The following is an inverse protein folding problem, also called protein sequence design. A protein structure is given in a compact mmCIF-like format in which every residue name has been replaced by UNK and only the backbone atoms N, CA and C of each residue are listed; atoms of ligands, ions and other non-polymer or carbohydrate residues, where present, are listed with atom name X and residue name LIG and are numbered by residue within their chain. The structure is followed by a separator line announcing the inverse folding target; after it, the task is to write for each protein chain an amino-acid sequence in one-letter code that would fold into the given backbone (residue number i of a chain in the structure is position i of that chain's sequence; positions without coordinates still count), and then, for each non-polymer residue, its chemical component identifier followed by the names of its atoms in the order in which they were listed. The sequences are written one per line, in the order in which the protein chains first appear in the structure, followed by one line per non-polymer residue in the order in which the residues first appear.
data_IF_062255498844
#
_entry.id   IF_062255498844
#
_cell.length_a   1.000
_cell.length_b   1.000
_cell.length_c   1.000
_cell.angle_alpha   90.00
_cell.angle_beta   90.00
_cell.angle_gamma   90.00
#
_symmetry.space_group_name_H-M   'P 1'
#
loop_
_entity.id
_entity.type
_entity.pdbx_description
1 polymer ?
#
# COMPACT_ATOMS: atom_id res chain seq x y z
N UNK A 1 -36.94 -4.84 -0.76
CA UNK A 1 -36.29 -4.95 -1.63
C UNK A 1 -35.09 -4.17 -1.79
N UNK A 2 -33.74 -4.48 -1.84
CA UNK A 2 -32.75 -3.68 -1.64
C UNK A 2 -32.54 -2.82 -2.85
N UNK A 3 -32.17 -1.67 -2.65
CA UNK A 3 -32.28 -1.27 -3.50
C UNK A 3 -30.51 -1.45 -4.18
N UNK A 4 -30.55 -1.21 -6.04
CA UNK A 4 -29.16 -1.34 -6.81
C UNK A 4 -28.36 -0.64 -6.25
N UNK A 5 -28.75 0.46 -6.04
CA UNK A 5 -27.41 1.56 -5.46
C UNK A 5 -26.99 1.00 -3.66
N UNK A 6 -27.64 0.95 -3.54
CA UNK A 6 -27.64 0.54 -1.95
C UNK A 6 -26.13 -0.61 -1.86
N UNK A 7 -26.93 -1.79 -2.79
CA UNK A 7 -25.85 -2.94 -2.98
C UNK A 7 -24.39 -2.68 -3.95
N UNK A 8 -24.32 -1.71 -4.52
CA UNK A 8 -23.43 -1.23 -5.25
C UNK A 8 -22.39 0.36 -4.46
N UNK A 9 -23.19 0.82 -3.44
CA UNK A 9 -22.40 1.18 -2.23
C UNK A 9 -21.36 -0.15 -1.45
N UNK A 10 -21.64 -1.15 -1.59
CA UNK A 10 -21.10 -2.02 -0.39
C UNK A 10 -20.27 -2.65 -1.00
N UNK A 11 -20.01 -3.11 -2.35
CA UNK A 11 -19.37 -3.40 -2.93
C UNK A 11 -18.69 -2.61 -4.05
N UNK A 12 -18.37 -1.20 -3.89
CA UNK A 12 -17.61 -0.50 -4.44
C UNK A 12 -16.63 0.12 -3.07
N UNK A 13 -15.15 0.08 -3.36
CA UNK A 13 -14.15 0.59 -2.49
C UNK A 13 -14.40 1.84 -2.56
N UNK A 14 -13.96 2.60 -1.20
CA UNK A 14 -13.82 3.94 -1.32
C UNK A 14 -13.07 4.68 -2.16
N UNK A 15 -11.86 4.07 -2.41
CA UNK A 15 -10.49 4.89 -3.01
C UNK A 15 -9.81 3.14 -3.54
N UNK A 16 -8.86 3.58 -4.48
CA UNK A 16 -8.35 2.13 -5.24
C UNK A 16 -6.56 3.16 -5.27
N UNK A 17 -6.01 2.18 -5.32
CA UNK A 17 -4.16 1.97 -5.59
C UNK A 17 -4.53 1.47 -6.75
N UNK A 18 -4.04 2.12 -7.82
CA UNK A 18 -3.63 1.34 -9.36
C UNK A 18 -2.42 1.04 -9.69
N UNK A 19 -1.91 0.09 -9.38
CA UNK A 19 0.04 -0.02 -10.00
C UNK A 19 0.07 0.81 -11.16
N UNK A 20 1.18 1.39 -11.85
CA UNK A 20 1.54 1.75 -12.89
C UNK A 20 2.61 1.23 -13.59
N UNK A 21 3.43 0.18 -12.82
CA UNK A 21 4.57 -0.69 -13.37
C UNK A 21 3.96 -1.76 -13.08
N UNK A 22 5.44 -2.97 -14.06
CA UNK A 22 5.26 -4.56 -13.60
C UNK A 22 5.45 -4.64 -12.06
N UNK A 23 6.91 -4.41 -11.80
CA UNK A 23 7.08 -4.00 -9.97
C UNK A 23 5.73 -4.39 -9.41
N UNK A 24 5.49 -2.69 -9.25
CA UNK A 24 3.74 -2.54 -8.30
C UNK A 24 3.17 -3.72 -8.23
N UNK A 25 2.94 -3.99 -9.97
CA UNK A 25 1.61 -5.17 -9.57
C UNK A 25 2.23 -6.47 -9.31
N UNK A 26 3.47 -6.65 -9.34
CA UNK A 26 4.13 -8.02 -8.68
C UNK A 26 4.29 -7.85 -7.23
N UNK A 27 3.97 -6.68 -6.76
CA UNK A 27 4.63 -6.87 -5.43
C UNK A 27 3.38 -6.93 -4.74
N UNK A 28 1.89 -6.52 -5.27
CA UNK A 28 0.54 -7.22 -4.60
C UNK A 28 0.38 -8.53 -4.39
N UNK A 29 0.39 -9.18 -3.05
CA UNK A 29 -0.41 -10.22 -3.23
C UNK A 29 -1.63 -10.58 -3.76
N UNK A 30 -1.88 -11.87 -4.16
CA UNK A 30 -2.87 -11.91 -5.44
C UNK A 30 -4.05 -12.34 -4.38
N UNK A 31 -3.88 -12.15 -2.71
CA UNK A 31 -5.09 -12.02 -1.90
C UNK A 31 -5.60 -10.26 -2.03
N UNK A 32 -5.19 -9.63 -1.94
CA UNK A 32 -4.94 -8.23 -2.14
C UNK A 32 -5.56 -7.33 -3.54
N UNK A 33 -5.38 -8.00 -4.48
CA UNK A 33 -5.63 -7.79 -5.90
C UNK A 33 -6.77 -8.48 -6.22
N UNK A 34 -7.78 -7.65 -6.34
CA UNK A 34 -9.20 -7.65 -7.18
C UNK A 34 -9.18 -6.35 -8.03
N UNK A 35 -9.01 -7.50 -9.63
CA UNK A 35 -8.97 -6.83 -10.85
C UNK A 35 -7.96 -5.59 -10.54
N UNK A 36 -6.94 -5.62 -10.60
CA UNK A 36 -5.83 -5.18 -11.06
C UNK A 36 -4.97 -3.60 -10.04
N UNK A 37 -6.28 -3.73 -9.12
CA UNK A 37 -6.20 -2.67 -8.37
C UNK A 37 -5.92 -3.70 -6.92
N UNK A 38 -5.57 -2.24 -5.66
CA UNK A 38 -5.89 -2.50 -4.07
C UNK A 38 -6.93 -1.60 -3.69
N UNK A 39 -8.04 -2.28 -3.36
CA UNK A 39 -9.14 -1.32 -3.06
C UNK A 39 -9.06 -0.93 -1.32
N UNK A 40 -9.58 0.60 -1.35
CA UNK A 40 -9.56 0.76 -0.11
C UNK A 40 -10.85 1.01 0.28
N UNK A 41 -11.60 -0.19 1.21
CA UNK A 41 -12.37 0.04 1.95
C UNK A 41 -12.83 0.80 3.02
N UNK A 42 -11.35 0.93 3.86
CA UNK A 42 -12.18 1.89 5.08
C UNK A 42 -10.39 2.65 5.32
N UNK A 43 -10.58 3.50 6.18
CA UNK A 43 -8.99 4.52 6.52
C UNK A 43 -9.57 4.09 8.15
N UNK A 44 -8.14 4.82 8.77
CA UNK A 44 -6.90 4.64 7.77
C UNK A 44 -6.60 3.55 7.44
N UNK A 45 -5.86 3.13 6.34
CA UNK A 45 -5.42 2.13 5.50
C UNK A 45 -3.68 2.20 5.18
N UNK A 46 -3.28 1.16 6.15
CA UNK A 46 -1.94 1.34 5.93
C UNK A 46 -1.14 0.09 4.81
N UNK A 47 0.10 0.66 4.37
CA UNK A 47 0.65 -0.04 3.67
C UNK A 47 2.27 -0.17 4.49
N UNK A 48 2.74 -1.48 4.07
CA UNK A 48 4.10 -1.74 4.10
C UNK A 48 4.59 -3.02 3.93
N UNK A 49 5.81 -3.56 3.91
CA UNK A 49 6.75 -5.02 2.99
C UNK A 49 6.20 -6.02 3.78
N UNK A 50 5.76 -7.08 3.20
CA UNK A 50 5.90 -8.49 3.74
C UNK A 50 7.40 -8.78 3.67
N UNK A 51 7.64 -9.15 5.29
CA UNK A 51 9.37 -9.33 5.62
C UNK A 51 9.49 -10.69 6.30
N UNK A 52 8.15 -11.88 6.06
CA UNK A 52 8.59 -12.75 6.88
C UNK A 52 9.03 -14.04 5.83
N UNK A 53 9.95 -14.77 6.68
CA UNK A 53 10.83 -15.78 5.68
C UNK A 53 10.54 -17.11 6.63
N UNK A 54 9.75 -18.02 5.65
CA UNK A 54 9.74 -19.32 5.99
C UNK A 54 10.84 -20.35 5.55
N UNK A 55 11.38 -21.06 6.93
CA UNK A 55 12.61 -22.13 6.31
C UNK A 55 11.61 -23.46 5.42
N UNK A 56 11.53 -23.46 4.32
CA UNK A 56 10.91 -24.69 3.44
C UNK A 56 12.13 -25.53 2.97
N UNK A 57 12.36 -27.12 3.23
CA UNK A 57 13.59 -27.57 3.20
C UNK A 57 15.03 -26.99 3.14
N UNK A 58 15.36 -26.34 4.36
CA UNK A 58 16.15 -25.79 4.62
C UNK A 58 16.54 -24.48 3.81
N UNK A 59 16.11 -24.26 3.18
CA UNK A 59 16.02 -22.66 2.42
C UNK A 59 15.58 -21.42 2.75
N UNK A 60 15.47 -20.50 3.11
CA UNK A 60 15.10 -18.97 3.83
C UNK A 60 14.28 -18.75 1.92
N UNK A 61 12.55 -18.84 2.63
CA UNK A 61 11.83 -18.51 1.52
C UNK A 61 10.92 -17.54 2.06
N UNK A 62 10.78 -16.53 0.93
CA UNK A 62 9.83 -15.39 1.34
C UNK A 62 8.28 -15.91 1.85
N UNK A 63 7.78 -15.92 2.63
CA UNK A 63 6.67 -16.56 3.28
C UNK A 63 5.23 -15.30 2.67
N UNK A 64 3.98 -15.51 2.44
CA UNK A 64 3.22 -14.97 2.50
C UNK A 64 2.13 -14.85 3.86
N UNK A 65 1.78 -14.22 4.19
CA UNK A 65 0.87 -14.07 5.45
C UNK A 65 -0.85 -14.96 4.99
N UNK A 66 -0.21 -16.21 5.26
CA UNK A 66 -1.24 -17.17 5.64
C UNK A 66 -1.94 -16.75 7.54
N UNK A 67 -2.92 -16.36 7.45
CA UNK A 67 -3.72 -16.07 8.40
C UNK A 67 -3.34 -16.41 9.85
N UNK A 68 -2.39 -17.58 9.71
CA UNK A 68 -2.32 -18.92 10.72
C UNK A 68 -0.52 -18.26 11.79
N UNK A 69 0.24 -17.17 11.49
CA UNK A 69 1.44 -16.74 12.68
C UNK A 69 0.89 -15.53 13.72
N UNK A 70 1.75 -15.59 14.64
CA UNK A 70 1.13 -15.40 15.88
C UNK A 70 1.29 -13.14 16.45
N UNK A 71 1.24 -12.60 15.54
CA UNK A 71 1.58 -11.48 14.90
C UNK A 71 0.23 -11.29 14.98
N UNK A 72 -0.41 -9.90 15.09
CA UNK A 72 -1.18 -9.05 14.87
C UNK A 72 -1.01 -7.97 13.77
N UNK A 73 -1.98 -7.72 12.52
CA UNK A 73 -1.31 -7.20 11.28
C UNK A 73 -1.54 -5.87 11.54
N UNK A 74 -0.32 -5.68 11.23
CA UNK A 74 -0.24 -3.51 11.51
C UNK A 74 0.04 -2.10 10.19
N UNK A 75 -0.38 -3.85 9.01
CA UNK A 75 -0.83 -2.98 7.91
C UNK A 75 -2.26 -3.42 7.21
N UNK A 76 -2.97 -2.68 6.74
CA UNK A 76 -3.87 -3.75 5.51
C UNK A 76 -3.61 -3.92 4.68
N UNK A 77 -2.50 -3.72 3.89
CA UNK A 77 -1.79 -4.24 2.44
C UNK A 77 -0.31 -4.60 2.99
N UNK A 78 -0.06 -5.99 2.72
CA UNK A 78 1.56 -6.14 2.58
C UNK A 78 2.14 -6.80 1.10
N UNK A 79 3.23 -5.12 0.63
CA UNK A 79 3.50 -5.17 -0.30
C UNK A 79 4.88 -6.44 -0.94
N UNK A 80 5.36 -7.15 -1.67
CA UNK A 80 6.45 -7.97 -1.68
C UNK A 80 7.51 -7.17 -2.40
N UNK A 81 8.81 -6.35 -1.84
CA UNK A 81 9.56 -5.98 -2.23
C UNK A 81 10.79 -7.40 -2.54
N UNK A 82 11.46 -7.19 -3.94
CA UNK A 82 12.04 -8.16 -4.72
C UNK A 82 13.08 -7.61 -5.13
N UNK A 83 13.32 -6.08 -5.46
CA UNK A 83 14.53 -5.71 -5.50
C UNK A 83 15.64 -6.04 -4.29
N UNK A 84 16.88 -5.85 -5.45
CA UNK A 84 18.00 -5.94 -4.33
C UNK A 84 18.65 -5.07 -3.39
N UNK A 85 17.20 -4.02 -3.49
CA UNK A 85 17.77 -3.00 -2.12
C UNK A 85 16.50 -2.72 -1.69
N UNK A 86 16.07 -2.60 -0.82
CA UNK A 86 14.54 -2.85 0.18
C UNK A 86 14.53 -1.02 0.12
N UNK A 87 13.64 -1.18 -0.93
CA UNK A 87 12.95 0.01 -0.87
C UNK A 87 11.22 0.41 -0.35
N UNK A 88 10.67 -0.66 0.02
CA UNK A 88 9.75 -0.57 1.56
C UNK A 88 9.43 -1.49 2.82
N UNK A 89 10.01 -0.06 3.60
CA UNK A 89 10.03 -0.70 5.06
C UNK A 89 8.55 -1.21 5.45
N UNK A 90 8.45 -1.79 6.41
CA UNK A 90 7.81 -2.55 6.92
C UNK A 90 6.49 -2.22 7.59
N UNK A 91 6.46 -0.84 7.71
CA UNK A 91 5.15 -0.44 8.05
C UNK A 91 5.91 1.25 7.05
N UNK A 92 5.13 1.34 5.65
CA UNK A 92 5.90 2.30 5.14
C UNK A 92 4.92 3.43 5.57
N UNK A 93 3.76 3.31 4.82
CA UNK A 93 2.90 4.83 4.94
C UNK A 93 1.55 4.00 5.85
N UNK A 94 0.52 5.74 5.28
CA UNK A 94 -0.98 4.98 5.49
C UNK A 94 -1.48 6.21 4.86
N UNK A 95 -2.84 6.25 4.61
CA UNK A 95 -3.40 7.25 3.72
C UNK A 95 -4.94 7.38 5.07
N UNK A 96 -5.09 8.93 5.58
CA UNK A 96 -6.19 9.18 6.00
C UNK A 96 -6.92 9.61 5.33
N UNK A 97 -8.77 9.51 5.47
CA UNK A 97 -9.53 10.74 4.88
C UNK A 97 -10.08 11.75 5.99
N UNK A 98 -9.39 12.54 5.71
CA UNK A 98 -10.20 13.57 6.44
C UNK A 98 -11.33 14.53 6.71
N UNK A 99 -11.69 15.66 7.08
CA UNK A 99 -13.13 15.69 6.74
C UNK A 99 -12.49 16.89 4.84
N UNK A 100 -11.61 17.19 4.53
CA UNK A 100 -11.40 18.32 4.03
C UNK A 100 -11.06 17.18 2.34
N UNK A 101 -10.91 16.05 2.61
CA UNK A 101 -9.83 15.26 1.65
C UNK A 101 -9.37 13.83 2.23
N UNK A 102 -8.01 13.59 1.73
CA UNK A 102 -7.28 12.20 1.82
C UNK A 102 -5.90 13.12 2.34
N UNK A 103 -5.28 12.33 2.97
CA UNK A 103 -3.51 12.58 3.50
C UNK A 103 -3.01 11.49 3.62
N UNK A 104 -1.89 11.65 2.53
CA UNK A 104 -0.52 10.24 3.03
C UNK A 104 -0.18 10.17 4.35
N UNK A 105 0.67 9.84 4.83
CA UNK A 105 1.35 10.02 6.36
C UNK A 105 2.69 9.07 5.79
N UNK A 106 3.68 9.15 5.85
CA UNK A 106 5.15 8.76 6.11
C UNK A 106 5.22 7.88 7.30
N UNK A 107 5.55 7.15 7.76
CA UNK A 107 5.36 6.41 9.23
C UNK A 107 6.99 5.79 9.40
N UNK A 108 7.81 6.74 9.02
CA UNK A 108 8.92 6.36 9.67
C UNK A 108 10.09 5.59 8.35
N UNK A 109 9.66 5.60 7.23
CA UNK A 109 10.20 5.13 6.06
C UNK A 109 11.53 5.05 5.95
N UNK A 110 12.53 4.06 5.57
CA UNK A 110 13.54 4.09 5.31
C UNK A 110 13.91 5.16 4.17
N UNK A 111 13.37 4.76 3.38
CA UNK A 111 13.83 5.43 2.12
C UNK A 111 13.04 6.65 1.34
N UNK A 112 11.79 6.78 2.48
CA UNK A 112 11.00 7.96 2.03
C UNK A 112 9.34 7.84 1.24
N UNK A 113 9.10 8.07 0.89
CA UNK A 113 7.36 8.16 0.17
C UNK A 113 7.08 9.29 -0.74
N UNK A 114 7.50 9.32 -2.34
CA UNK A 114 7.36 10.44 -2.77
C UNK A 114 5.66 10.36 -3.65
N UNK A 115 5.22 11.71 -3.38
CA UNK A 115 3.82 12.25 -3.87
C UNK A 115 4.24 13.19 -5.23
N UNK A 116 3.99 12.62 -6.60
CA UNK A 116 3.84 13.06 -7.57
C UNK A 116 5.78 13.24 -8.04
N UNK A 117 6.40 14.39 -7.66
CA UNK A 117 7.23 15.19 -6.86
C UNK A 117 7.85 15.76 -6.03
N UNK A 118 7.10 15.44 -4.71
CA UNK A 118 7.05 15.58 -3.30
C UNK A 118 7.88 14.46 -2.30
N UNK A 119 9.13 14.83 -2.15
CA UNK A 119 9.59 13.43 -0.93
C UNK A 119 8.62 13.94 0.29
N UNK A 120 7.78 13.27 0.96
CA UNK A 120 7.54 13.29 2.72
C UNK A 120 8.33 11.80 3.54
N UNK A 121 8.76 12.08 4.41
CA UNK A 121 9.55 11.46 5.19
C UNK A 121 11.30 10.58 5.08
N UNK A 122 11.19 9.90 5.01
CA UNK A 122 13.04 9.01 4.82
C UNK A 122 13.97 9.20 6.01
N UNK A 123 14.87 8.75 5.83
CA UNK A 123 15.97 8.35 7.12
C UNK A 123 14.97 8.42 8.47
N UNK A 124 14.40 7.25 8.45
CA UNK A 124 13.40 6.87 9.69
C UNK A 124 12.10 8.16 10.40
N UNK A 125 12.45 9.27 9.35
CA UNK A 125 11.38 10.48 9.82
C UNK A 125 10.11 10.31 9.02
N UNK A 126 9.31 10.40 9.98
CA UNK A 126 7.71 10.90 8.99
C UNK A 126 8.13 12.01 8.46
N UNK A 127 6.14 12.26 7.64
CA UNK A 127 5.94 13.42 7.01
C UNK A 127 4.45 12.91 6.62
N UNK A 128 4.22 14.31 6.03
CA UNK A 128 2.86 14.25 5.58
C UNK A 128 2.25 15.04 4.03
N UNK A 129 1.49 14.90 3.28
CA UNK A 129 1.06 15.44 2.38
C UNK A 129 -0.31 15.26 2.01
N UNK A 130 -0.99 16.22 1.41
CA UNK A 130 -2.19 15.86 1.03
C UNK A 130 -2.49 15.03 -0.29
N UNK A 131 -3.19 14.46 -0.42
CA UNK A 131 -3.59 13.32 -0.93
C UNK A 131 -4.63 13.74 -2.30
N UNK A 132 -4.56 13.69 -3.61
CA UNK A 132 -5.76 14.34 -4.96
C UNK A 132 -6.36 13.15 -5.50
N UNK A 133 -6.71 12.72 -6.41
CA UNK A 133 -7.53 12.16 -7.24
C UNK A 133 -7.05 12.25 -7.99
N UNK A 134 -6.13 10.87 -9.27
CA UNK A 134 -5.18 10.93 -9.66
C UNK A 134 -3.69 11.07 -9.25
N UNK A 135 -3.25 11.24 -7.85
CA UNK A 135 -1.80 11.69 -7.74
C UNK A 135 -0.55 10.15 -7.49
N UNK A 136 -0.12 10.59 -8.05
CA UNK A 136 0.66 9.45 -8.34
C UNK A 136 1.89 8.98 -6.81
N UNK A 137 1.65 7.88 -5.80
CA UNK A 137 2.24 7.72 -4.95
C UNK A 137 4.05 6.99 -5.42
N UNK A 138 4.89 6.91 -5.06
CA UNK A 138 5.95 6.00 -5.28
C UNK A 138 6.49 5.76 -4.03
N UNK A 139 6.63 4.54 -3.88
CA UNK A 139 7.11 4.39 -2.88
C UNK A 139 8.54 3.66 -2.64
N UNK A 140 9.83 4.63 -2.05
CA UNK A 140 11.13 4.49 -1.85
C UNK A 140 11.35 5.97 -2.37
N UNK A 141 12.81 4.93 -2.95
CA UNK A 141 14.06 6.12 -3.41
C UNK A 141 13.65 6.24 -5.03
N UNK A 142 13.98 7.26 -5.43
CA UNK A 142 13.58 7.92 -6.86
C UNK A 142 13.36 7.29 -7.77
N UNK A 143 15.07 6.27 -7.47
CA UNK A 143 14.71 5.08 -8.62
C UNK A 143 13.51 3.74 -8.62
N UNK A 144 12.87 3.88 -7.61
CA UNK A 144 12.12 3.00 -7.13
C UNK A 144 10.71 2.38 -8.38
N UNK A 145 10.71 1.30 -8.45
CA UNK A 145 9.74 0.75 -9.35
C UNK A 145 8.53 0.73 -8.80
N UNK A 146 8.38 1.19 -7.59
CA UNK A 146 6.95 0.99 -6.89
C UNK A 146 5.84 2.20 -7.16
N UNK A 147 5.14 2.35 -7.95
CA UNK A 147 4.37 3.56 -8.53
C UNK A 147 2.80 2.78 -7.99
N UNK A 148 2.04 3.66 -7.80
CA UNK A 148 0.70 3.18 -7.21
C UNK A 148 0.21 4.81 -7.87
N UNK A 149 -1.31 5.03 -8.83
CA UNK A 149 -2.09 6.42 -8.75
C UNK A 149 -3.15 6.16 -7.67
N UNK A 150 -3.52 7.22 -6.53
CA UNK A 150 -4.63 6.72 -5.83
C UNK A 150 -5.61 7.50 -6.86
N UNK A 151 -6.71 6.97 -6.76
CA UNK A 151 -8.20 7.17 -7.33
C UNK A 151 -9.42 7.07 -6.64
N UNK A 152 -10.44 8.09 -6.42
CA UNK A 152 -11.17 7.56 -5.47
C UNK A 152 -12.26 7.76 -6.38
N UNK A 153 -13.32 6.85 -5.50
CA UNK A 153 -14.73 5.94 -6.38
C UNK A 153 -16.16 6.52 -5.23
N UNK A 154 -15.63 7.16 -4.74
CA UNK A 154 -16.71 7.89 -3.88
C UNK A 154 -16.94 9.19 -3.89
#
# INVERSE_FOLDING_TARGET
MEDKQSILKRVTPVAVLKPMTQEATNSINRNCLRHEFIGIWQFPFRIGRESRVETVNGKLVHAERNKIGSGKPNNDVYLMDRGRFLQISREHFRIDKTETGYSVFDRGSACGTIINTERIGGEDRGGTHALKDGDIIKIGAEDSPYLFQFITLS
#
